data_IF_677630075393
#
_entry.id   IF_677630075393
#
_cell.length_a   1.000
_cell.length_b   1.000
_cell.length_c   1.000
_cell.angle_alpha   90.00
_cell.angle_beta   90.00
_cell.angle_gamma   90.00
#
_symmetry.space_group_name_H-M   'P 1'
#
loop_
_entity.id
_entity.type
_entity.pdbx_description
1 polymer ?
#
# COMPACT_ATOMS: atom_id res chain seq x y z
N UNK A 1 7.85 1.57 -31.56
CA UNK A 1 7.65 1.89 -30.33
C UNK A 1 6.28 1.84 -29.68
N UNK A 2 5.59 1.27 -30.05
CA UNK A 2 3.89 0.91 -29.59
C UNK A 2 4.46 -0.75 -29.53
N UNK A 3 5.54 -1.23 -29.85
CA UNK A 3 5.91 -3.18 -29.79
C UNK A 3 6.15 -3.47 -28.19
N UNK A 4 6.65 -2.25 -27.58
CA UNK A 4 7.28 -3.03 -26.09
C UNK A 4 6.18 -2.95 -25.19
N UNK A 5 5.13 -2.27 -24.98
CA UNK A 5 3.39 -1.74 -24.60
C UNK A 5 3.27 -3.42 -24.47
N UNK A 6 3.00 -3.93 -25.48
CA UNK A 6 1.98 -4.58 -25.99
C UNK A 6 2.98 -6.67 -25.31
N UNK A 7 4.24 -6.03 -25.46
CA UNK A 7 4.98 -7.74 -24.88
C UNK A 7 4.68 -7.93 -23.37
N UNK A 8 4.28 -7.21 -22.09
CA UNK A 8 3.98 -7.74 -20.75
C UNK A 8 2.81 -8.14 -20.57
N UNK A 9 1.70 -7.33 -21.20
CA UNK A 9 0.46 -7.87 -21.44
C UNK A 9 -0.18 -9.01 -22.12
N UNK A 10 0.70 -9.01 -23.63
CA UNK A 10 1.17 -10.49 -24.44
C UNK A 10 1.46 -11.32 -23.54
N UNK A 11 2.30 -11.54 -22.47
CA UNK A 11 3.41 -12.50 -21.76
C UNK A 11 2.38 -13.34 -20.93
N UNK A 12 1.82 -12.66 -20.28
CA UNK A 12 0.46 -13.23 -19.41
C UNK A 12 -0.34 -13.59 -19.94
N UNK A 13 -1.28 -12.95 -20.72
CA UNK A 13 -2.10 -13.73 -22.29
C UNK A 13 -1.52 -14.90 -23.00
N UNK A 14 0.16 -14.80 -22.98
CA UNK A 14 0.44 -16.16 -23.74
C UNK A 14 0.42 -17.22 -22.84
N UNK A 15 0.45 -17.07 -21.51
CA UNK A 15 0.95 -17.85 -20.40
C UNK A 15 -0.65 -18.67 -20.48
N UNK A 16 -1.41 -17.58 -20.54
CA UNK A 16 -2.96 -18.46 -20.44
C UNK A 16 -3.71 -18.86 -21.85
N UNK A 17 -2.38 -18.64 -22.95
CA UNK A 17 -3.69 -19.04 -24.72
C UNK A 17 -3.57 -20.61 -24.61
N UNK A 18 -5.14 -20.84 -24.43
CA UNK A 18 -5.08 -22.10 -24.76
C UNK A 18 -5.90 -23.17 -23.47
N UNK A 19 -5.98 -22.13 -22.48
CA UNK A 19 -6.74 -22.59 -21.45
C UNK A 19 -8.14 -22.03 -21.16
N UNK A 20 -9.24 -23.05 -21.02
CA UNK A 20 -10.18 -22.77 -20.60
C UNK A 20 -10.83 -22.05 -19.80
N UNK A 21 -11.97 -20.78 -19.71
CA UNK A 21 -12.15 -19.89 -19.04
C UNK A 21 -12.25 -20.67 -17.66
N UNK A 22 -12.59 -22.00 -17.64
CA UNK A 22 -12.78 -22.35 -15.81
C UNK A 22 -11.55 -23.14 -15.27
N UNK A 23 -10.34 -23.04 -16.27
CA UNK A 23 -9.21 -23.78 -15.92
C UNK A 23 -8.44 -22.13 -15.54
N UNK A 24 -8.58 -21.60 -15.96
CA UNK A 24 -8.10 -20.05 -16.01
C UNK A 24 -8.60 -19.49 -13.98
N UNK A 25 -9.88 -19.44 -14.13
CA UNK A 25 -10.59 -19.29 -12.84
C UNK A 25 -10.22 -20.60 -11.86
N UNK A 26 -9.61 -21.55 -11.69
CA UNK A 26 -9.06 -22.60 -11.11
C UNK A 26 -8.04 -22.29 -10.71
N UNK A 27 -7.06 -21.75 -11.72
CA UNK A 27 -5.63 -21.77 -11.70
C UNK A 27 -5.19 -20.69 -11.00
N UNK A 28 -6.15 -19.36 -11.43
CA UNK A 28 -6.06 -18.13 -10.30
C UNK A 28 -6.37 -18.27 -8.94
N UNK A 29 -7.19 -19.44 -8.40
CA UNK A 29 -8.04 -19.65 -6.98
C UNK A 29 -6.78 -20.17 -6.50
N UNK A 30 -6.35 -21.34 -7.07
CA UNK A 30 -4.77 -22.29 -6.46
C UNK A 30 -4.21 -21.31 -5.96
N UNK A 31 -3.41 -20.55 -6.96
CA UNK A 31 -2.50 -19.29 -7.07
C UNK A 31 -2.60 -18.53 -5.88
N UNK A 32 -4.18 -18.14 -5.68
CA UNK A 32 -4.62 -16.98 -4.40
C UNK A 32 -4.65 -17.80 -3.14
N UNK A 33 -4.79 -19.13 -3.26
CA UNK A 33 -4.67 -19.85 -1.68
C UNK A 33 -3.24 -20.11 -1.56
N UNK A 34 -2.45 -20.67 -2.37
CA UNK A 34 -1.00 -20.78 -2.11
C UNK A 34 -0.63 -19.41 -1.37
N UNK A 35 -1.09 -18.11 -2.13
CA UNK A 35 -0.01 -17.00 -1.94
C UNK A 35 -0.53 -16.42 0.04
N UNK A 36 -2.23 -17.10 0.01
CA UNK A 36 -2.58 -16.63 1.02
C UNK A 36 -2.20 -18.18 2.56
N UNK A 37 -1.45 -19.05 1.76
CA UNK A 37 -0.83 -19.90 2.87
C UNK A 37 0.21 -19.16 3.13
N UNK A 38 1.07 -18.67 2.15
CA UNK A 38 2.32 -18.17 2.25
C UNK A 38 2.24 -17.03 3.05
N UNK A 39 1.51 -16.29 2.72
CA UNK A 39 1.84 -14.66 3.81
C UNK A 39 1.27 -15.00 5.00
N UNK A 40 0.25 -15.93 5.42
CA UNK A 40 -0.03 -16.42 6.74
C UNK A 40 1.40 -17.13 7.37
N UNK A 41 2.07 -18.26 6.86
CA UNK A 41 3.26 -18.64 7.18
C UNK A 41 4.48 -17.56 7.37
N UNK A 42 4.72 -16.43 6.73
CA UNK A 42 6.11 -15.47 6.87
C UNK A 42 5.47 -14.19 7.49
N UNK A 43 4.00 -14.04 7.20
CA UNK A 43 3.93 -12.29 8.36
C UNK A 43 4.28 -12.58 9.60
N UNK A 44 4.36 -13.68 10.56
CA UNK A 44 4.94 -13.77 11.47
C UNK A 44 6.38 -13.26 12.09
N UNK A 45 7.21 -13.76 11.44
CA UNK A 45 8.19 -13.85 10.70
C UNK A 45 8.87 -12.61 10.12
N UNK A 46 8.32 -11.78 9.97
CA UNK A 46 8.17 -10.85 9.18
C UNK A 46 8.23 -9.90 9.89
N UNK A 47 7.04 -9.94 11.05
CA UNK A 47 6.81 -8.71 12.23
C UNK A 47 7.72 -9.18 13.31
N UNK A 48 8.17 -10.11 13.67
CA UNK A 48 9.40 -10.37 14.75
C UNK A 48 10.60 -9.73 14.20
N UNK A 49 11.24 -10.30 13.28
CA UNK A 49 12.44 -9.59 12.26
C UNK A 49 12.31 -8.24 12.20
N UNK A 50 11.33 -7.17 11.85
CA UNK A 50 10.92 -5.89 12.26
C UNK A 50 11.37 -5.44 13.33
N UNK A 51 10.65 -6.10 14.28
CA UNK A 51 10.80 -5.57 16.03
C UNK A 51 12.08 -5.65 16.83
N UNK A 52 12.71 -6.79 16.23
CA UNK A 52 14.42 -6.90 16.36
C UNK A 52 14.82 -5.81 15.93
N UNK A 53 14.76 -5.84 15.04
CA UNK A 53 15.77 -4.49 13.59
C UNK A 53 15.34 -3.19 14.36
N UNK A 54 14.28 -2.61 14.77
CA UNK A 54 13.56 -1.34 15.69
C UNK A 54 14.25 -1.40 17.11
N UNK A 55 14.35 -2.45 18.06
CA UNK A 55 15.61 -2.58 18.84
C UNK A 55 16.39 -2.12 18.60
N UNK A 56 17.28 -2.63 17.31
CA UNK A 56 18.76 -2.77 17.61
C UNK A 56 19.18 -1.53 17.16
N UNK A 57 18.04 -0.83 16.26
CA UNK A 57 18.77 0.63 15.69
C UNK A 57 18.15 1.75 16.52
N UNK A 58 17.10 1.42 17.32
CA UNK A 58 16.56 2.57 18.35
C UNK A 58 15.64 2.86 17.86
N UNK A 59 14.76 2.56 16.91
CA UNK A 59 13.86 3.13 16.44
C UNK A 59 12.62 2.75 17.06
N UNK A 60 11.57 3.67 17.89
CA UNK A 60 10.44 3.18 17.92
C UNK A 60 9.60 2.12 16.98
N UNK A 61 8.59 1.31 17.78
CA UNK A 61 7.88 0.18 16.76
C UNK A 61 6.93 1.40 15.83
N UNK A 62 6.09 2.34 16.38
CA UNK A 62 5.63 3.42 15.83
C UNK A 62 6.31 3.22 14.61
N UNK A 63 7.34 4.10 14.10
CA UNK A 63 8.25 4.07 12.73
C UNK A 63 8.62 3.26 12.20
N UNK A 64 8.66 1.90 12.88
CA UNK A 64 9.39 0.77 11.98
C UNK A 64 7.82 0.06 11.29
N UNK A 65 7.27 0.06 11.47
CA UNK A 65 5.04 0.20 11.29
C UNK A 65 5.46 0.77 9.96
N UNK A 66 5.38 2.57 10.22
CA UNK A 66 4.78 3.52 9.55
C UNK A 66 5.81 3.48 8.36
N UNK A 67 6.80 3.50 8.47
CA UNK A 67 8.08 3.23 7.44
C UNK A 67 8.31 2.38 6.92
N UNK A 68 9.35 1.47 7.44
CA UNK A 68 9.80 0.04 6.94
C UNK A 68 8.59 -1.05 6.55
N UNK A 69 7.55 -1.37 6.85
CA UNK A 69 6.87 -2.40 6.92
C UNK A 69 6.16 -1.93 5.41
N UNK A 70 5.48 -0.58 5.24
CA UNK A 70 5.10 -0.68 3.77
C UNK A 70 5.88 -0.51 2.68
N UNK A 71 7.28 -0.41 3.27
CA UNK A 71 8.38 -0.61 2.04
C UNK A 71 8.40 -2.08 1.82
N UNK A 72 8.89 -2.79 2.82
CA UNK A 72 8.42 -4.18 2.72
C UNK A 72 7.50 -5.11 2.22
N UNK A 73 6.13 -4.61 2.72
CA UNK A 73 4.81 -5.34 2.39
C UNK A 73 4.36 -4.90 0.37
N UNK A 74 4.30 -3.71 0.16
CA UNK A 74 4.42 -3.16 -1.10
C UNK A 74 5.47 -3.09 -2.57
N UNK A 75 6.57 -3.87 -1.85
CA UNK A 75 7.82 -3.59 -2.77
C UNK A 75 7.95 -3.61 -4.31
N UNK A 76 7.20 -4.99 -3.85
CA UNK A 76 6.90 -5.40 -5.38
C UNK A 76 5.74 -4.89 -6.40
N UNK A 77 4.87 -4.28 -5.63
CA UNK A 77 3.38 -3.25 -6.40
C UNK A 77 4.41 -1.97 -6.77
N UNK A 78 5.70 -1.79 -5.69
CA UNK A 78 5.86 -0.16 -5.96
C UNK A 78 6.48 0.02 -7.31
N UNK A 79 7.35 -1.18 -7.50
CA UNK A 79 7.98 -1.68 -8.05
C UNK A 79 7.91 -1.91 -9.74
N UNK A 80 6.75 -2.54 -9.75
CA UNK A 80 5.88 -3.28 -10.88
C UNK A 80 5.37 -2.06 -11.64
N UNK A 81 4.69 -1.16 -10.92
CA UNK A 81 4.43 0.33 -11.05
C UNK A 81 5.24 1.38 -11.68
N UNK A 82 6.38 1.00 -10.79
CA UNK A 82 7.02 2.21 -11.78
C UNK A 82 7.59 2.08 -12.79
N UNK A 83 7.95 0.60 -12.88
CA UNK A 83 8.48 0.17 -14.42
C UNK A 83 7.11 0.14 -15.56
N UNK A 84 6.00 0.12 -14.88
CA UNK A 84 4.89 -0.03 -16.10
C UNK A 84 4.81 1.62 -16.38
N UNK A 85 5.05 2.81 -15.45
CA UNK A 85 5.13 4.10 -14.99
C UNK A 85 6.11 4.30 -16.61
N UNK A 86 6.82 4.08 -16.35
CA UNK A 86 8.67 4.63 -16.75
C UNK A 86 8.13 3.92 -18.46
N UNK A 87 7.30 3.40 -19.06
CA UNK A 87 7.23 3.41 -20.26
C UNK A 87 6.14 4.52 -20.98
N UNK A 88 5.98 5.56 -20.10
CA UNK A 88 5.82 6.79 -20.43
C UNK A 88 4.43 6.97 -21.66
N UNK A 89 3.84 6.01 -22.06
CA UNK A 89 2.47 6.21 -22.42
C UNK A 89 1.13 7.16 -21.58
N UNK A 90 0.40 7.62 -22.11
CA UNK A 90 -0.79 8.42 -21.55
C UNK A 90 -1.57 6.94 -20.79
N UNK A 91 -1.93 5.83 -21.64
CA UNK A 91 -2.46 4.53 -21.40
C UNK A 91 -2.24 4.29 -20.32
N UNK A 92 -0.74 3.50 -20.27
CA UNK A 92 0.20 3.15 -18.92
C UNK A 92 0.12 4.46 -17.37
N UNK A 93 0.31 5.31 -18.06
CA UNK A 93 0.17 6.51 -16.87
C UNK A 93 -0.83 6.06 -16.30
N UNK A 94 -1.95 6.31 -16.85
CA UNK A 94 -3.28 6.78 -16.62
C UNK A 94 -3.84 5.28 -15.18
N UNK A 95 -3.42 3.79 -15.97
CA UNK A 95 -4.14 2.66 -15.40
C UNK A 95 -2.72 2.56 -14.58
N UNK A 96 -1.61 3.11 -13.89
CA UNK A 96 -1.23 2.76 -12.88
C UNK A 96 -1.41 3.92 -11.93
N UNK A 97 -1.55 4.91 -12.24
CA UNK A 97 -2.62 5.73 -11.50
C UNK A 97 -3.61 5.07 -10.61
N UNK A 98 -4.71 4.48 -11.50
CA UNK A 98 -6.02 4.52 -10.99
C UNK A 98 -5.92 2.71 -10.24
N UNK A 99 -4.94 2.09 -10.55
CA UNK A 99 -4.04 0.95 -10.02
C UNK A 99 -3.60 1.40 -8.26
N UNK A 100 -2.95 2.34 -8.02
CA UNK A 100 -2.15 2.37 -7.15
C UNK A 100 -3.38 3.25 -6.75
N UNK A 101 -4.36 3.78 -7.06
CA UNK A 101 -4.93 4.89 -5.85
C UNK A 101 -6.71 3.65 -4.99
N UNK A 102 -6.73 2.67 -6.31
CA UNK A 102 -7.27 1.82 -5.74
C UNK A 102 -7.08 0.96 -4.71
N UNK A 103 -5.58 0.14 -5.08
CA UNK A 103 -4.93 -0.28 -4.37
C UNK A 103 -4.73 0.31 -2.57
N UNK A 104 -4.37 1.50 -2.85
CA UNK A 104 -4.20 2.48 -1.41
C UNK A 104 -5.63 2.65 -0.65
N UNK A 105 -6.75 2.95 -1.76
CA UNK A 105 -8.23 2.92 -0.89
C UNK A 105 -8.44 1.32 -0.01
N UNK A 106 -8.25 0.69 -1.29
CA UNK A 106 -9.08 -0.92 -0.79
C UNK A 106 -7.95 -0.89 0.69
N UNK A 107 -6.32 -1.15 0.45
CA UNK A 107 -5.74 -1.52 1.44
C UNK A 107 -6.30 -0.47 3.07
N UNK A 108 -6.24 0.73 3.15
CA UNK A 108 -6.71 1.72 3.93
C UNK A 108 -8.05 1.18 4.75
N UNK A 109 -9.45 0.86 3.73
CA UNK A 109 -10.26 1.07 4.41
C UNK A 109 -10.68 -0.14 4.51
N UNK A 110 -9.82 -1.25 4.18
CA UNK A 110 -10.63 -2.66 4.81
C UNK A 110 -9.69 -3.21 6.00
N UNK A 111 -8.41 -2.92 5.97
CA UNK A 111 -7.22 -2.97 6.89
C UNK A 111 -8.00 -2.32 8.33
N UNK A 112 -7.91 -1.16 8.00
CA UNK A 112 -8.93 -0.26 8.93
C UNK A 112 -10.56 -1.38 9.58
N UNK A 113 -11.20 -1.49 8.93
CA UNK A 113 -12.52 -2.25 8.96
C UNK A 113 -11.94 -3.64 9.84
N UNK A 114 -11.17 -4.37 9.18
CA UNK A 114 -10.75 -5.53 10.08
C UNK A 114 -10.12 -4.95 11.23
N UNK A 115 -9.35 -3.90 11.69
CA UNK A 115 -8.83 -3.53 12.65
C UNK A 115 -9.74 -3.42 13.90
N UNK A 116 -10.74 -2.15 13.75
CA UNK A 116 -11.69 -1.94 13.87
C UNK A 116 -12.82 -3.11 14.00
N UNK A 117 -13.42 -3.90 13.52
CA UNK A 117 -13.91 -5.01 13.65
C UNK A 117 -13.18 -6.26 14.88
N UNK A 118 -11.91 -6.49 15.21
CA UNK A 118 -10.99 -7.21 15.94
C UNK A 118 -10.91 -6.71 17.13
N UNK A 119 -10.85 -5.37 17.14
CA UNK A 119 -11.25 -4.63 18.76
C UNK A 119 -12.32 -4.35 19.45
N UNK A 120 -13.57 -4.98 18.30
CA UNK A 120 -14.70 -4.48 18.57
C UNK A 120 -15.14 -5.96 19.32
N UNK A 121 -14.79 -7.18 18.85
CA UNK A 121 -14.69 -8.47 18.42
C UNK A 121 -13.70 -9.08 20.25
N UNK A 122 -12.88 -8.34 20.40
CA UNK A 122 -12.03 -8.74 21.24
C UNK A 122 -12.10 -7.40 22.87
N UNK A 123 -12.77 -6.65 22.58
CA UNK A 123 -12.72 -5.42 23.75
C UNK A 123 -11.40 -4.57 24.05
N UNK A 124 -11.18 -4.55 22.92
CA UNK A 124 -9.58 -3.68 23.11
C UNK A 124 -10.21 -2.74 23.32
N UNK A 125 -9.34 -1.44 24.30
CA UNK A 125 -9.59 -0.13 24.44
C UNK A 125 -8.96 0.65 22.94
N UNK A 126 -9.25 1.49 22.71
CA UNK A 126 -8.77 2.41 21.25
C UNK A 126 -7.97 4.00 21.91
N UNK A 127 -6.41 2.96 21.52
CA UNK A 127 -5.59 4.14 22.14
C UNK A 127 -4.56 5.15 20.84
N UNK A 128 -4.88 4.67 20.00
CA UNK A 128 -3.92 5.30 18.63
C UNK A 128 -4.74 6.44 18.02
N UNK A 129 -5.35 7.84 19.05
CA UNK A 129 -6.45 8.51 18.86
C UNK A 129 -5.30 9.48 17.53
N UNK A 130 -3.83 9.81 17.60
CA UNK A 130 -3.09 10.39 17.37
C UNK A 130 -2.63 10.03 15.85
N UNK A 131 -2.49 8.91 15.77
CA UNK A 131 -1.76 8.44 14.34
C UNK A 131 -2.58 8.17 13.48
N UNK A 132 -3.81 7.81 14.06
CA UNK A 132 -5.06 7.36 13.06
C UNK A 132 -5.83 8.88 12.47
N UNK A 133 -6.09 9.80 13.34
CA UNK A 133 -6.10 11.39 12.75
C UNK A 133 -5.43 11.96 12.12
N UNK A 134 -3.72 11.54 11.94
CA UNK A 134 -2.52 12.07 11.28
C UNK A 134 -2.82 10.94 10.06
N UNK A 135 -3.07 9.93 10.15
CA UNK A 135 -3.57 8.91 8.56
C UNK A 135 -4.79 9.50 7.72
N UNK A 136 -5.60 9.80 8.83
CA UNK A 136 -7.30 10.10 8.11
C UNK A 136 -6.72 11.60 7.72
N UNK A 137 -5.97 12.61 8.12
CA UNK A 137 -6.31 14.37 7.35
C UNK A 137 -4.96 13.64 6.14
N UNK A 138 -4.25 13.07 5.57
CA UNK A 138 -3.28 12.52 5.05
C UNK A 138 -3.97 11.81 3.53
N UNK A 139 -5.44 11.21 4.20
CA UNK A 139 -6.05 10.56 3.04
C UNK A 139 -6.88 11.99 2.66
N UNK A 140 -8.00 12.50 3.76
CA UNK A 140 -9.01 13.34 2.87
C UNK A 140 -8.06 14.49 2.02
N UNK A 141 -6.92 14.75 2.39
CA UNK A 141 -5.84 15.48 1.27
C UNK A 141 -5.56 15.17 0.38
N UNK A 142 -4.91 13.64 0.17
CA UNK A 142 -5.20 12.56 -1.07
C UNK A 142 -6.31 12.62 -2.01
N UNK A 143 -7.41 12.54 -1.11
CA UNK A 143 -8.54 11.67 -1.98
C UNK A 143 -9.56 13.77 -2.42
N UNK A 144 -8.74 14.51 -1.95
CA UNK A 144 -9.08 15.98 -2.81
C UNK A 144 -8.02 16.24 -3.81
N UNK A 145 -6.91 15.60 -3.67
CA UNK A 145 -5.62 15.87 -4.79
C UNK A 145 -6.28 14.85 -5.81
N UNK A 146 -6.67 13.42 -5.77
CA UNK A 146 -7.01 12.41 -6.49
C UNK A 146 -8.38 13.02 -7.31
N UNK A 147 -9.04 13.93 -6.54
CA UNK A 147 -10.53 14.59 -7.59
C UNK A 147 -9.59 15.66 -8.99
N UNK A 148 -8.74 15.88 -8.57
CA UNK A 148 -7.84 16.98 -9.53
C UNK A 148 -8.52 16.41 -10.77
N UNK A 149 -8.77 16.89 -11.89
CA UNK A 149 -8.57 16.34 -13.21
C UNK A 149 -7.14 16.24 -14.27
N UNK A 150 -6.60 17.37 -13.22
CA UNK A 150 -4.80 17.32 -14.57
C UNK A 150 -4.31 16.85 -13.36
N UNK A 151 -3.61 15.55 -13.43
CA UNK A 151 -1.71 15.53 -11.93
C UNK A 151 -1.24 16.14 -12.97
N UNK A 152 -0.22 17.32 -11.92
CA UNK A 152 1.29 17.98 -12.81
C UNK A 152 1.94 17.52 -11.83
N UNK A 153 3.19 18.04 -12.18
CA UNK A 153 4.50 17.29 -11.57
C UNK A 153 5.18 18.02 -10.49
N UNK A 154 4.47 19.30 -9.79
CA UNK A 154 4.04 20.43 -9.10
C UNK A 154 3.15 19.52 -7.73
N UNK A 155 2.66 18.73 -8.27
CA UNK A 155 1.28 17.82 -7.45
C UNK A 155 2.01 16.76 -6.94
N UNK A 156 2.69 16.11 -8.11
CA UNK A 156 3.36 14.97 -7.55
C UNK A 156 4.57 14.98 -6.56
N UNK A 157 5.58 16.31 -6.06
CA UNK A 157 6.22 17.03 -5.15
C UNK A 157 5.42 16.84 -3.84
N UNK A 158 4.22 17.64 -3.98
CA UNK A 158 3.65 17.88 -2.57
C UNK A 158 2.72 16.70 -2.10
N UNK A 159 2.01 15.39 -2.86
CA UNK A 159 2.09 14.45 -2.64
C UNK A 159 3.04 13.36 -1.96
N UNK A 160 4.35 13.64 -2.68
CA UNK A 160 5.60 13.03 -1.70
C UNK A 160 6.45 13.53 -0.99
N UNK A 161 5.65 14.99 -0.27
CA UNK A 161 6.06 16.13 0.63
C UNK A 161 4.98 15.73 1.97
N UNK A 162 4.69 15.05 1.26
CA UNK A 162 2.87 14.77 2.21
C UNK A 162 3.04 13.61 3.49
N UNK A 163 4.09 12.23 2.72
CA UNK A 163 5.06 11.48 3.74
C UNK A 163 5.68 12.05 4.61
N UNK A 164 6.72 12.60 4.39
CA UNK A 164 7.49 13.43 5.13
C UNK A 164 6.72 14.03 6.70
N UNK A 165 5.66 15.04 5.88
CA UNK A 165 4.99 15.90 6.54
C UNK A 165 3.86 15.41 7.72
N UNK A 166 3.31 14.12 7.52
CA UNK A 166 2.56 12.90 8.38
C UNK A 166 3.82 12.52 9.42
N UNK A 167 4.60 12.10 9.16
CA UNK A 167 5.76 11.77 10.33
C UNK A 167 6.35 12.53 11.00
N UNK A 168 6.41 14.33 10.69
CA UNK A 168 6.59 15.24 11.69
C UNK A 168 5.01 15.61 12.40
N UNK A 169 4.08 15.34 11.85
CA UNK A 169 2.71 15.72 12.22
C UNK A 169 2.54 14.70 13.44
N UNK A 170 2.88 13.34 13.77
CA UNK A 170 2.37 12.79 14.69
C UNK A 170 3.72 12.75 15.26
N UNK A 171 5.35 13.14 15.38
CA UNK A 171 6.05 13.68 15.99
C UNK A 171 5.22 15.11 16.98
N UNK A 172 4.75 16.47 15.99
CA UNK A 172 4.20 17.06 17.30
C UNK A 172 2.90 16.93 17.95
N UNK A 173 2.72 15.99 17.31
CA UNK A 173 0.89 15.66 18.49
C UNK A 173 1.26 14.84 19.18
N UNK A 174 2.35 13.89 19.38
CA UNK A 174 3.16 13.15 20.22
C UNK A 174 3.56 14.08 21.42
N UNK A 175 3.86 15.43 20.99
CA UNK A 175 4.90 16.20 22.12
C UNK A 175 4.58 17.17 22.49
N UNK A 176 3.32 17.84 21.55
CA UNK A 176 2.72 19.37 22.16
C UNK A 176 1.47 18.99 22.56
N UNK A 177 0.71 17.51 21.82
CA UNK A 177 -1.05 17.48 22.51
C UNK A 177 -0.77 16.89 23.44
N UNK A 178 0.17 15.89 24.04
CA UNK A 178 0.47 14.90 24.73
C UNK A 178 -0.91 13.58 24.56
N UNK A 179 -1.53 13.98 23.20
CA UNK A 179 -2.01 12.30 22.75
C UNK A 179 -1.32 11.40 22.54
N UNK A 180 -1.88 10.05 23.31
CA UNK A 180 -0.97 8.71 22.94
C UNK A 180 -2.27 7.99 22.55
#
# INVERSE_FOLDING_TARGET
EEDEEDEEEDDEEEEDAGLTRGQIYLKAFGLMIVGVVVVTIFSDPMVDVLTVLGNRIGIQPFYVSFIVTPIVSNASELISSLIFAMRRSKKTITLTYSQLMGAATMNNTFVLALFLGLCAFRGLAWTFSAEVMAIFAVQVIMGIVALQRTQTTGLSLFVLALYPLSIFLVFALEQFAGWQ
#
